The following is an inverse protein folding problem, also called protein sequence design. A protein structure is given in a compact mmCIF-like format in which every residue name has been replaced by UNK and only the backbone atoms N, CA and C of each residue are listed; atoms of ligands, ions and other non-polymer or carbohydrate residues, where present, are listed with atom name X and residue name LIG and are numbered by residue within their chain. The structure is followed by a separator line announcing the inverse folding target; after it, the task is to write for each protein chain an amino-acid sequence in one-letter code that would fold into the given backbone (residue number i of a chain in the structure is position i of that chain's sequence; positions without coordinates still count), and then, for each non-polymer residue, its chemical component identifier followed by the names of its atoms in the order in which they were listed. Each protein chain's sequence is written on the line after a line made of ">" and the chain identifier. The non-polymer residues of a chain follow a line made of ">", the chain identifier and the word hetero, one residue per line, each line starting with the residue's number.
data_IF_675695033607
#
_entry.id   IF_675695033607
#
_cell.length_a   1.000
_cell.length_b   1.000
_cell.length_c   1.000
_cell.angle_alpha   90.00
_cell.angle_beta   90.00
_cell.angle_gamma   90.00
#
_symmetry.space_group_name_H-M   'P 1'
#
loop_
_entity.id
_entity.type
_entity.pdbx_description
1 polymer ?
#
# COMPACT_ATOMS: atom_id res chain seq x y z
N UNK A 1 -1.46 -2.66 -15.75
CA UNK A 1 -0.77 -1.63 -15.21
C UNK A 1 0.91 -2.16 -15.30
N UNK A 2 1.58 -0.93 -15.60
CA UNK A 2 3.20 -1.30 -14.77
C UNK A 2 3.22 -0.51 -13.77
N UNK A 3 4.59 -0.24 -13.48
CA UNK A 3 4.72 -0.06 -11.91
C UNK A 3 4.63 1.59 -11.55
N UNK A 4 5.05 2.33 -12.60
CA UNK A 4 4.44 3.34 -12.74
C UNK A 4 3.48 3.98 -12.22
N UNK A 5 2.45 3.36 -13.38
CA UNK A 5 1.03 3.64 -13.31
C UNK A 5 0.37 3.04 -12.11
N UNK A 6 0.84 2.25 -11.19
CA UNK A 6 0.11 1.79 -9.81
C UNK A 6 0.89 2.77 -8.75
N UNK A 7 1.80 3.08 -8.78
CA UNK A 7 2.72 4.09 -8.11
C UNK A 7 1.25 5.57 -8.34
N UNK A 8 1.31 6.40 -9.07
CA UNK A 8 0.66 7.78 -9.73
C UNK A 8 -0.88 6.77 -8.96
N UNK A 9 -1.86 5.53 -9.36
CA UNK A 9 -2.82 5.60 -8.69
C UNK A 9 -2.80 5.64 -6.98
N UNK A 10 -1.66 4.80 -6.27
CA UNK A 10 -1.39 4.42 -4.78
C UNK A 10 -1.56 5.92 -4.62
N UNK A 11 -0.17 6.46 -4.89
CA UNK A 11 -0.42 8.15 -4.50
C UNK A 11 -1.87 8.91 -4.36
N UNK A 12 -2.24 9.33 -5.45
CA UNK A 12 -3.55 9.56 -5.86
C UNK A 12 -4.52 8.73 -4.97
N UNK A 13 -4.68 7.79 -4.18
CA UNK A 13 -5.82 7.45 -3.37
C UNK A 13 -4.90 7.73 -1.87
N UNK A 14 -3.69 7.71 -1.75
CA UNK A 14 -3.39 8.26 -0.32
C UNK A 14 -3.97 9.78 -0.31
N UNK A 15 -4.04 10.57 -1.73
CA UNK A 15 -4.21 11.80 -1.40
C UNK A 15 -5.90 12.15 -1.13
N UNK A 16 -6.44 11.50 -1.82
CA UNK A 16 -7.74 11.44 -1.91
C UNK A 16 -7.76 11.10 -0.29
N UNK A 17 -7.41 10.36 0.38
CA UNK A 17 -7.37 9.82 1.76
C UNK A 17 -7.55 11.01 2.70
N UNK A 18 -6.47 11.36 2.36
CA UNK A 18 -5.61 12.42 3.36
C UNK A 18 -6.68 13.20 3.64
N UNK A 19 -7.59 14.17 2.15
CA UNK A 19 -8.94 15.40 2.26
C UNK A 19 -9.57 14.42 2.83
N UNK A 20 -9.75 13.24 2.90
CA UNK A 20 -11.51 12.83 4.00
C UNK A 20 -10.68 12.40 5.62
N UNK A 21 -9.76 12.19 5.76
CA UNK A 21 -9.27 11.76 7.44
C UNK A 21 -7.86 12.31 7.39
N UNK A 22 -7.02 13.10 7.64
CA UNK A 22 -5.77 13.55 7.38
C UNK A 22 -4.86 13.04 8.51
N UNK A 23 -5.66 12.70 10.29
CA UNK A 23 -4.90 11.90 11.14
C UNK A 23 -4.75 10.71 10.67
N UNK A 24 -5.69 9.86 9.66
CA UNK A 24 -5.68 8.22 10.14
C UNK A 24 -4.74 8.13 8.74
N UNK A 25 -4.69 9.10 7.71
CA UNK A 25 -3.15 9.17 6.77
C UNK A 25 -1.89 9.00 7.19
N UNK A 26 -1.99 10.30 8.14
CA UNK A 26 -0.65 10.12 9.21
C UNK A 26 0.09 9.00 9.25
N UNK A 27 -0.99 8.48 10.49
CA UNK A 27 -1.22 7.27 11.16
C UNK A 27 -0.62 5.92 9.74
N UNK A 28 -1.24 6.32 9.13
CA UNK A 28 -1.02 4.97 7.43
C UNK A 28 0.08 5.20 6.96
N UNK A 29 0.74 6.11 7.22
CA UNK A 29 2.19 6.61 6.10
C UNK A 29 3.28 6.19 7.39
N UNK A 30 2.54 6.37 8.38
CA UNK A 30 3.96 6.10 9.94
C UNK A 30 4.19 4.73 9.80
N UNK A 31 2.96 3.86 9.78
CA UNK A 31 3.18 2.40 10.08
C UNK A 31 3.81 1.93 8.41
N UNK A 32 3.44 2.56 7.64
CA UNK A 32 4.44 1.97 6.08
C UNK A 32 5.67 2.21 6.04
N UNK A 33 6.28 3.36 6.52
CA UNK A 33 7.71 3.59 6.86
C UNK A 33 7.87 2.36 8.06
N UNK A 34 7.32 2.04 8.81
CA UNK A 34 7.52 1.34 10.35
C UNK A 34 7.49 -0.40 9.52
N UNK A 35 6.51 -0.58 9.08
CA UNK A 35 6.71 -2.03 8.13
C UNK A 35 7.45 -2.33 7.23
N UNK A 36 7.85 -1.25 6.60
CA UNK A 36 9.31 -1.10 5.07
C UNK A 36 10.54 -1.46 5.91
N UNK A 37 10.71 -0.51 7.16
CA UNK A 37 12.08 -1.03 8.16
C UNK A 37 12.21 -2.16 8.28
N UNK A 38 10.84 -3.28 8.93
CA UNK A 38 11.59 -4.63 9.22
C UNK A 38 11.33 -5.43 8.38
N UNK A 39 11.42 -5.16 6.90
CA UNK A 39 11.50 -6.02 6.24
C UNK A 39 13.13 -6.00 5.53
N UNK A 40 13.64 -6.86 5.67
CA UNK A 40 15.42 -7.15 5.12
C UNK A 40 15.08 -6.80 3.47
N UNK A 41 15.59 -5.59 2.63
CA UNK A 41 15.59 -4.89 1.87
C UNK A 41 17.17 -5.03 1.20
N UNK A 42 17.15 -4.73 0.07
CA UNK A 42 18.65 -3.89 -0.72
C UNK A 42 18.46 -2.62 -0.39
N UNK A 43 19.78 -2.45 -0.05
CA UNK A 43 19.84 -0.99 0.19
C UNK A 43 19.38 0.09 -1.00
N UNK A 44 19.17 -0.72 -2.04
CA UNK A 44 18.62 0.64 -3.37
C UNK A 44 17.25 0.28 -3.04
N UNK A 45 16.53 -0.14 -2.70
CA UNK A 45 14.93 -0.27 -2.74
C UNK A 45 14.45 0.55 -1.55
N UNK A 46 13.59 1.35 -2.69
CA UNK A 46 12.23 1.87 -1.44
C UNK A 46 11.45 2.18 -0.74
N UNK A 47 10.39 2.60 -0.08
CA UNK A 47 9.37 1.78 0.55
C UNK A 47 8.60 2.00 -0.76
N UNK A 48 8.57 2.53 -1.75
CA UNK A 48 7.18 1.51 -2.87
C UNK A 48 7.71 0.94 -3.15
N UNK A 49 9.04 0.44 -3.45
CA UNK A 49 9.96 -1.33 -4.16
C UNK A 49 8.80 -2.34 -3.53
N UNK A 50 9.15 -1.65 -2.00
CA UNK A 50 8.62 -2.81 -0.73
C UNK A 50 7.08 -2.94 -0.98
N UNK A 51 6.28 -2.15 -1.14
CA UNK A 51 5.05 -2.41 -1.23
C UNK A 51 4.60 -2.40 -2.39
N UNK A 52 5.28 -2.19 -3.18
CA UNK A 52 4.72 -2.69 -4.94
C UNK A 52 5.14 -4.05 -4.89
N UNK A 53 6.27 -4.67 -4.39
CA UNK A 53 6.56 -6.34 -4.58
C UNK A 53 5.33 -7.30 -3.39
N UNK A 54 4.98 -6.31 -2.32
CA UNK A 54 3.98 -6.43 -1.03
C UNK A 54 2.49 -6.84 -1.69
N UNK A 55 1.96 -5.92 -2.79
CA UNK A 55 1.15 -5.54 -3.84
C UNK A 55 0.65 -6.75 -4.91
N UNK A 56 2.02 -6.84 -5.45
CA UNK A 56 2.32 -8.25 -6.51
C UNK A 56 2.26 -9.53 -5.49
N UNK A 57 2.32 -9.55 -4.26
CA UNK A 57 1.97 -10.92 -3.99
C UNK A 57 0.61 -11.02 -3.51
N UNK A 58 0.21 -10.11 -3.22
CA UNK A 58 -1.57 -10.07 -2.63
C UNK A 58 -1.99 -10.44 -3.39
N UNK A 59 -1.86 -10.01 -4.57
CA UNK A 59 -2.83 -10.08 -6.10
C UNK A 59 -2.66 -11.44 -6.70
N UNK A 60 -1.04 -12.01 -6.05
CA UNK A 60 -1.05 -13.51 -6.94
C UNK A 60 -1.94 -14.42 -6.18
N UNK A 61 -1.92 -14.19 -4.74
CA UNK A 61 -2.42 -14.99 -3.49
C UNK A 61 -3.50 -15.06 -3.87
N UNK A 62 -4.67 -13.72 -3.32
CA UNK A 62 -5.76 -13.84 -3.62
C UNK A 62 -6.55 -14.05 -5.34
N UNK A 63 -5.56 -14.06 -6.34
CA UNK A 63 -6.28 -13.72 -7.75
C UNK A 63 -6.87 -12.60 -8.14
N UNK A 64 -6.51 -11.71 -7.78
CA UNK A 64 -7.00 -9.90 -7.60
C UNK A 64 -6.08 -9.34 -8.73
N UNK A 65 -6.24 -8.41 -9.69
CA UNK A 65 -5.47 -7.22 -9.99
C UNK A 65 -4.79 -6.36 -8.55
N UNK A 66 -3.16 -5.89 -9.31
CA UNK A 66 -2.70 -4.91 -8.57
C UNK A 66 -3.47 -3.90 -8.28
N UNK A 67 -3.79 -3.21 -9.38
CA UNK A 67 -5.02 -1.95 -9.12
C UNK A 67 -6.36 -2.64 -7.70
N UNK A 68 -6.51 -3.56 -8.18
CA UNK A 68 -7.88 -4.10 -7.23
C UNK A 68 -7.64 -3.92 -5.76
N UNK A 69 -6.18 -4.75 -5.73
CA UNK A 69 -5.74 -4.45 -4.31
C UNK A 69 -5.62 -3.04 -3.76
N UNK A 70 -4.68 -2.41 -4.66
CA UNK A 70 -4.42 -0.99 -4.69
C UNK A 70 -6.03 0.11 -4.19
N UNK A 71 -7.26 -0.33 -4.83
CA UNK A 71 -8.10 -0.17 -4.34
C UNK A 71 -8.82 -0.56 -3.30
N UNK A 72 -9.06 -1.56 -2.73
CA UNK A 72 -8.94 -1.99 -1.15
C UNK A 72 -8.44 -1.90 -0.47
N UNK A 73 -6.98 -1.64 -0.28
CA UNK A 73 -6.03 -0.84 0.98
C UNK A 73 -6.43 0.78 1.03
N UNK A 74 -7.09 1.05 0.03
CA UNK A 74 -8.34 2.85 0.64
C UNK A 74 -9.34 2.93 0.52
N UNK A 75 -9.88 1.26 0.19
CA UNK A 75 -11.36 1.24 1.08
C UNK A 75 -11.98 1.49 2.56
N UNK A 76 -12.34 2.64 3.09
CA UNK A 76 -13.01 2.80 4.67
C UNK A 76 -13.45 1.74 4.97
N UNK A 77 -13.87 0.76 4.40
CA UNK A 77 -14.78 -0.69 4.88
C UNK A 77 -13.44 -1.52 5.41
N UNK A 78 -12.32 -1.62 4.48
CA UNK A 78 -10.97 -2.35 4.57
C UNK A 78 -9.77 -1.67 4.77
N UNK A 79 -9.69 -0.66 5.45
CA UNK A 79 -8.53 0.45 5.69
C UNK A 79 -7.70 -0.16 6.86
N UNK A 80 -9.07 -0.69 8.03
CA UNK A 80 -8.39 -1.44 9.22
C UNK A 80 -7.85 -2.66 8.96
N UNK A 81 -7.90 -3.42 7.63
CA UNK A 81 -7.54 -4.66 7.28
C UNK A 81 -6.38 -4.61 6.29
N UNK A 82 -6.08 -2.63 5.99
CA UNK A 82 -4.76 -2.79 5.17
C UNK A 82 -3.27 -3.27 5.76
N UNK A 83 -3.29 -2.89 7.61
CA UNK A 83 -1.80 -3.33 8.67
C UNK A 83 -2.19 -4.86 7.87
N UNK A 84 -3.42 -5.17 8.15
CA UNK A 84 -3.60 -7.31 8.38
C UNK A 84 -2.88 -7.36 7.14
N UNK A 85 -3.23 -7.14 5.93
CA UNK A 85 -3.27 -7.43 4.46
C UNK A 85 -1.66 -7.16 4.57
N UNK A 86 -0.86 -5.95 4.91
CA UNK A 86 1.09 -6.18 4.87
C UNK A 86 1.87 -7.04 5.58
N UNK A 87 0.58 -7.60 7.14
CA UNK A 87 1.20 -8.47 7.47
C UNK A 87 1.10 -10.22 7.33
N UNK A 88 0.38 -10.15 6.39
CA UNK A 88 -0.33 -11.71 6.01
C UNK A 88 0.78 -12.56 5.03
#
# INVERSE_FOLDING_TARGET
>A
MDKAELQALFDLKLQEFRERDPAKVRFLVEELVEWASLIPSPPTSTTWDMIYERIQDLAKRFGFTEERVVNDLFDPAAIDHFMFFLQL
#
